data_IF_054044206391
#
_entry.id   IF_054044206391
#
_cell.length_a   1.000
_cell.length_b   1.000
_cell.length_c   1.000
_cell.angle_alpha   90.00
_cell.angle_beta   90.00
_cell.angle_gamma   90.00
#
_symmetry.space_group_name_H-M   'P 1'
#
loop_
_entity.id
_entity.type
_entity.pdbx_description
1 polymer ?
#
# COMPACT_ATOMS: atom_id res chain seq x y z
N UNK A 1 2.74 -8.49 15.25
CA UNK A 1 1.75 -9.64 15.08
C UNK A 1 2.99 -11.04 15.71
N UNK A 2 4.38 -10.95 14.52
CA UNK A 2 5.09 -12.05 14.94
C UNK A 2 5.72 -12.25 16.31
N UNK A 3 5.82 -11.37 16.95
CA UNK A 3 6.34 -11.68 18.36
C UNK A 3 5.05 -12.38 19.46
N UNK A 4 4.24 -11.91 18.88
CA UNK A 4 3.04 -12.43 19.79
C UNK A 4 2.89 -14.21 20.08
N UNK A 5 3.55 -14.77 19.15
CA UNK A 5 3.23 -16.22 19.45
C UNK A 5 1.65 -17.00 18.93
N UNK A 6 0.57 -16.19 18.60
CA UNK A 6 -0.50 -16.37 17.74
C UNK A 6 -0.51 -16.55 16.50
N UNK A 7 -1.36 -17.59 15.88
CA UNK A 7 -1.36 -17.47 14.84
C UNK A 7 -1.71 -16.31 13.73
N UNK A 8 -0.92 -16.18 12.74
CA UNK A 8 -1.44 -14.70 11.48
C UNK A 8 -1.34 -15.18 10.34
N UNK A 9 -1.94 -14.41 9.63
CA UNK A 9 -2.28 -14.62 8.01
C UNK A 9 -1.04 -14.36 7.49
N UNK A 10 -0.20 -15.11 6.77
CA UNK A 10 0.89 -15.13 5.82
C UNK A 10 0.48 -14.36 5.14
N UNK A 11 -0.69 -14.24 3.86
CA UNK A 11 -0.59 -13.41 2.76
C UNK A 11 -0.96 -12.10 3.14
N UNK A 12 -1.29 -11.88 4.35
CA UNK A 12 -2.04 -10.07 4.76
C UNK A 12 -0.33 -10.20 5.21
N UNK A 13 0.27 -10.44 6.06
CA UNK A 13 1.34 -9.66 6.39
C UNK A 13 2.12 -9.94 4.96
N UNK A 14 2.40 -10.53 3.58
CA UNK A 14 2.97 -10.16 2.82
C UNK A 14 2.82 -8.75 2.26
N UNK A 15 1.29 -8.70 2.29
CA UNK A 15 0.78 -7.51 1.82
C UNK A 15 1.66 -5.68 2.94
N UNK A 16 1.42 -6.36 3.87
CA UNK A 16 2.29 -5.35 5.12
C UNK A 16 3.80 -5.21 4.62
N UNK A 17 4.32 -6.28 4.52
CA UNK A 17 5.48 -6.26 4.32
C UNK A 17 5.81 -5.03 3.01
N UNK A 18 5.18 -5.71 1.71
CA UNK A 18 5.20 -4.83 0.46
C UNK A 18 4.77 -3.53 0.85
N UNK A 19 3.92 -2.87 1.28
CA UNK A 19 3.42 -1.56 1.69
C UNK A 19 4.36 -1.02 2.25
N UNK A 20 5.03 -1.69 3.15
CA UNK A 20 6.26 -0.92 4.56
C UNK A 20 7.43 -0.85 3.62
N UNK A 21 7.40 -1.59 2.76
CA UNK A 21 8.82 -1.02 1.40
C UNK A 21 8.77 0.13 1.12
N UNK A 22 7.90 0.58 0.79
CA UNK A 22 7.38 1.89 0.10
C UNK A 22 7.22 2.87 1.28
N UNK A 23 8.21 2.68 2.41
CA UNK A 23 7.67 4.01 3.39
C UNK A 23 8.66 5.47 3.56
N UNK A 24 9.28 5.41 2.11
CA UNK A 24 10.26 6.38 1.69
C UNK A 24 9.48 7.24 0.88
N UNK A 25 8.60 6.65 -0.25
CA UNK A 25 8.11 6.75 -1.34
C UNK A 25 6.42 7.18 -1.22
N UNK A 26 6.38 8.57 -1.78
CA UNK A 26 5.42 9.52 -1.81
C UNK A 26 4.64 9.41 -3.44
N UNK A 27 3.63 8.78 -3.46
CA UNK A 27 3.12 8.50 -5.28
C UNK A 27 2.64 10.31 -6.02
N UNK A 28 2.36 10.89 -4.95
CA UNK A 28 1.83 12.37 -5.08
C UNK A 28 0.43 11.98 -5.52
N UNK A 29 -0.54 10.65 -5.10
CA UNK A 29 -1.72 10.38 -5.36
C UNK A 29 -2.57 9.99 -3.79
N UNK A 30 -3.11 10.99 -2.98
CA UNK A 30 -3.77 10.60 -2.10
C UNK A 30 -4.66 9.26 -2.24
N UNK A 31 -5.31 8.64 -3.23
CA UNK A 31 -5.84 7.62 -3.18
C UNK A 31 -4.37 5.92 -3.29
N UNK A 32 -3.47 6.50 -3.86
CA UNK A 32 -2.27 5.45 -3.76
C UNK A 32 -1.89 5.28 -2.51
N UNK A 33 -1.62 6.78 -1.64
CA UNK A 33 -1.56 6.93 -0.95
C UNK A 33 -1.68 6.23 0.68
N UNK A 34 -3.02 6.59 0.33
CA UNK A 34 -4.46 5.44 1.66
C UNK A 34 -4.38 4.29 1.42
N UNK A 35 -3.79 3.72 -0.19
CA UNK A 35 -4.25 2.30 -0.40
C UNK A 35 -2.84 1.74 0.35
N UNK A 36 -1.95 2.75 -0.21
CA UNK A 36 -0.41 1.88 0.98
C UNK A 36 -0.71 1.66 2.29
N UNK A 37 -1.38 2.70 2.90
CA UNK A 37 -1.88 3.03 4.45
C UNK A 37 -2.51 1.73 4.60
N UNK A 38 -3.44 1.52 3.80
CA UNK A 38 -4.41 0.43 3.90
C UNK A 38 -3.67 -1.02 4.21
N UNK A 39 -3.01 -1.13 3.12
CA UNK A 39 -2.17 -2.37 3.10
C UNK A 39 -1.13 -2.18 4.38
N UNK A 40 -0.42 -1.37 5.26
CA UNK A 40 0.71 -1.55 5.78
C UNK A 40 -0.57 -1.27 7.41
N UNK A 41 -1.63 -1.70 7.73
CA UNK A 41 -2.65 -1.72 8.82
C UNK A 41 -2.02 -2.48 9.26
N UNK A 42 -1.38 -1.71 10.86
CA UNK A 42 -1.03 -2.72 11.56
C UNK A 42 -1.96 -3.41 12.61
N UNK A 43 -3.76 -3.23 12.30
CA UNK A 43 -4.63 -3.96 12.33
C UNK A 43 -4.96 -5.22 11.34
N UNK A 44 -4.03 -6.29 11.41
CA UNK A 44 -4.33 -7.27 10.59
C UNK A 44 -6.07 -7.75 9.59
N UNK A 45 -6.76 -7.11 10.36
CA UNK A 45 -8.24 -7.85 10.35
C UNK A 45 -8.53 -6.36 9.53
N UNK A 46 -8.03 -5.08 9.42
CA UNK A 46 -8.62 -3.51 8.74
C UNK A 46 -7.26 -3.38 7.29
N UNK A 47 -6.49 -4.95 7.25
CA UNK A 47 -5.67 -4.88 6.06
C UNK A 47 -5.94 -5.19 4.68
N UNK A 48 -5.83 -4.94 4.14
CA UNK A 48 -6.14 -5.56 2.24
C UNK A 48 -5.48 -6.85 2.40
N UNK A 49 -6.63 -7.73 1.58
CA UNK A 49 -5.79 -8.91 1.01
C UNK A 49 -4.73 -7.92 -0.46
N UNK A 50 -4.42 -8.50 -1.55
CA UNK A 50 -3.67 -8.65 -2.30
C UNK A 50 -4.58 -8.68 -3.70
N UNK A 51 -5.57 -9.01 -3.52
CA UNK A 51 -7.22 -8.76 -4.68
C UNK A 51 -7.15 -7.44 -4.36
N UNK A 52 -7.71 -7.08 -2.88
CA UNK A 52 -8.37 -6.00 -2.95
C UNK A 52 -7.58 -4.69 -3.00
N UNK A 53 -6.30 -4.97 -2.79
CA UNK A 53 -5.18 -3.82 -3.02
C UNK A 53 -4.96 -3.47 -4.85
N UNK A 54 -4.63 -4.96 -5.40
CA UNK A 54 -4.73 -4.78 -6.72
C UNK A 54 -5.87 -4.49 -7.47
N UNK A 55 -7.32 -4.36 -6.97
CA UNK A 55 -8.15 -4.16 -7.34
C UNK A 55 -8.62 -2.60 -7.71
N UNK A 56 -8.67 -1.79 -6.27
CA UNK A 56 -8.22 -0.41 -5.93
C UNK A 56 -7.42 0.40 -6.76
N UNK A 57 -6.16 -0.18 -7.28
CA UNK A 57 -5.11 0.42 -8.13
C UNK A 57 -5.25 0.37 -8.98
N UNK A 58 -5.86 -0.68 -9.63
CA UNK A 58 -6.01 -1.24 -11.36
C UNK A 58 -7.50 -0.03 -11.29
N UNK A 59 -8.37 -0.19 -10.63
CA UNK A 59 -9.79 1.09 -10.90
C UNK A 59 -9.20 2.70 -10.77
N UNK A 60 -8.22 2.88 -9.77
CA UNK A 60 -7.56 4.26 -9.88
C UNK A 60 -6.77 4.42 -11.36
N UNK A 61 -6.18 3.28 -11.49
CA UNK A 61 -4.93 4.23 -13.24
C UNK A 61 -6.06 3.92 -14.33
N UNK A 62 -7.28 3.18 -14.17
CA UNK A 62 -8.21 3.25 -15.37
C UNK A 62 -9.08 4.26 -15.33
N UNK A 63 -9.00 5.24 -14.09
CA UNK A 63 -9.91 6.24 -13.99
C UNK A 63 -8.61 7.44 -14.33
N UNK A 64 -7.65 7.63 -13.96
CA UNK A 64 -6.66 8.20 -14.30
C UNK A 64 -6.53 9.15 -15.53
N UNK A 65 -6.77 9.82 -15.92
CA UNK A 65 -6.25 10.56 -17.77
C UNK A 65 -4.89 10.64 -17.85
N UNK A 66 -3.83 9.65 -18.81
CA UNK A 66 -2.52 9.57 -18.82
C UNK A 66 -1.81 10.31 -18.33
N UNK A 67 -2.06 11.72 -18.97
CA UNK A 67 -1.49 13.33 -18.56
C UNK A 67 -1.78 13.55 -17.01
N UNK A 68 -2.06 12.77 -16.29
CA UNK A 68 -2.07 13.32 -15.01
C UNK A 68 -1.04 12.38 -14.47
N UNK A 69 -0.78 11.41 -15.11
CA UNK A 69 0.39 10.22 -14.62
C UNK A 69 1.86 10.82 -14.68
N UNK A 70 1.79 12.16 -15.26
CA UNK A 70 3.27 12.24 -15.91
C UNK A 70 3.70 13.42 -14.62
N UNK A 71 3.35 13.01 -13.34
CA UNK A 71 3.50 13.88 -12.29
C UNK A 71 4.47 12.72 -11.62
N UNK A 72 5.98 12.08 -11.39
CA UNK A 72 6.45 11.65 -11.05
C UNK A 72 6.40 11.62 -9.56
N UNK A 73 6.59 10.28 -8.43
CA UNK A 73 7.25 10.30 -7.62
C UNK A 73 8.21 10.47 -6.67
N UNK A 74 7.95 11.31 -5.36
CA UNK A 74 9.04 11.93 -4.68
C UNK A 74 9.55 10.46 -3.65
N UNK A 75 11.11 10.36 -3.59
CA UNK A 75 11.40 9.42 -2.67
C UNK A 75 12.14 10.25 -1.90
N UNK A 76 11.62 10.03 -0.61
CA UNK A 76 12.27 11.04 0.66
C UNK A 76 13.49 10.04 1.38
N UNK A 77 14.33 11.11 1.38
CA UNK A 77 16.06 10.17 2.30
C UNK A 77 15.63 10.51 3.23
N UNK A 78 15.60 9.27 4.21
CA UNK A 78 16.18 9.33 5.87
C UNK A 78 16.65 10.89 6.33
N UNK A 79 16.17 11.30 7.64
CA UNK A 79 17.40 12.21 8.43
C UNK A 79 17.62 11.46 9.11
#
# INVERSE_FOLDING_TARGET
EMLTGEPYDPFKLDVWQLASSFGEFDSTFEPVETLLDSMASDDPAGRLTADEAMGRLRAFVESVPPKALLIPPVIHKFK
#
